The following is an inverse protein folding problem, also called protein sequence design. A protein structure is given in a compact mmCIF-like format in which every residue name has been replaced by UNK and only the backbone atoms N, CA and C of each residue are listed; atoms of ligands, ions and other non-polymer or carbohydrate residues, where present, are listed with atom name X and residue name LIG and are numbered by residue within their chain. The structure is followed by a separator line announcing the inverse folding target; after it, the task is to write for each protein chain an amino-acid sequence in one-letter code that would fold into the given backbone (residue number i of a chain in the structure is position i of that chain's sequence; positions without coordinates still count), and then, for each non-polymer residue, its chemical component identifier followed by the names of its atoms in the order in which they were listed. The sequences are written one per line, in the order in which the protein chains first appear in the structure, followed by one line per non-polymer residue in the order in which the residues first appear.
data_IF_806726858333
#
_entry.id   IF_806726858333
#
_cell.length_a   1.000
_cell.length_b   1.000
_cell.length_c   1.000
_cell.angle_alpha   90.00
_cell.angle_beta   90.00
_cell.angle_gamma   90.00
#
_symmetry.space_group_name_H-M   'P 1'
#
loop_
_entity.id
_entity.type
_entity.pdbx_description
1 polymer ?
#
# COMPACT_ATOMS: atom_id res chain seq x y z
N UNK A 1 1.85 16.54 13.35
CA UNK A 1 0.82 15.16 13.39
C UNK A 1 1.23 14.17 12.06
N UNK A 2 1.91 12.99 12.84
CA UNK A 2 2.15 12.08 12.25
C UNK A 2 1.39 11.14 11.12
N UNK A 3 1.67 11.62 9.78
CA UNK A 3 0.91 11.08 8.61
C UNK A 3 1.68 9.74 8.09
N UNK A 4 1.06 8.86 7.37
CA UNK A 4 2.04 7.41 6.92
C UNK A 4 3.27 7.22 6.28
N UNK A 5 3.42 8.67 5.75
CA UNK A 5 4.81 8.49 5.27
C UNK A 5 5.44 9.60 5.31
N UNK A 6 4.89 10.73 5.77
CA UNK A 6 5.24 12.04 5.74
C UNK A 6 5.88 12.65 6.85
N UNK A 7 7.04 13.01 7.15
CA UNK A 7 7.82 14.04 8.41
C UNK A 7 6.65 14.94 9.01
N UNK A 8 6.51 14.61 10.11
CA UNK A 8 5.78 15.61 11.23
C UNK A 8 6.28 16.63 11.38
N UNK A 9 7.24 17.04 11.15
CA UNK A 9 8.29 18.45 10.86
C UNK A 9 8.51 19.31 9.78
N UNK A 10 8.72 18.47 8.45
CA UNK A 10 8.44 19.40 7.38
C UNK A 10 7.41 18.78 6.38
N UNK A 11 6.81 18.17 6.65
CA UNK A 11 5.55 17.84 5.81
C UNK A 11 5.75 16.69 4.70
N UNK A 12 6.95 16.80 4.30
CA UNK A 12 8.17 15.87 3.27
C UNK A 12 7.73 14.54 3.16
N UNK A 13 8.13 14.25 1.88
CA UNK A 13 8.15 12.78 2.13
C UNK A 13 9.08 12.08 2.56
N UNK A 14 9.10 10.88 3.30
CA UNK A 14 10.36 10.88 4.62
C UNK A 14 11.16 9.62 3.76
N UNK A 15 10.33 8.53 2.88
CA UNK A 15 11.14 7.97 1.65
C UNK A 15 10.20 7.57 0.70
N UNK A 16 10.25 8.12 -0.89
CA UNK A 16 9.76 7.76 -2.03
C UNK A 16 9.43 5.87 -1.87
N UNK A 17 10.14 5.11 -1.23
CA UNK A 17 9.76 3.74 -1.56
C UNK A 17 8.90 3.79 -0.35
N UNK A 18 8.07 4.41 0.36
CA UNK A 18 6.81 4.05 1.09
C UNK A 18 5.75 3.97 0.38
N UNK A 19 6.13 4.65 -0.67
CA UNK A 19 5.24 4.94 -2.03
C UNK A 19 5.13 3.93 -2.82
N UNK A 20 5.75 2.75 -2.70
CA UNK A 20 5.76 1.44 -3.56
C UNK A 20 5.57 0.45 -3.21
N UNK A 21 4.08 0.07 -4.22
CA UNK A 21 3.37 -1.07 -3.44
C UNK A 21 4.60 -2.06 -3.36
N UNK A 22 4.59 -3.05 -2.64
CA UNK A 22 5.35 -4.04 -2.16
C UNK A 22 4.35 -5.72 -2.61
N UNK A 23 5.33 -6.67 -3.02
CA UNK A 23 4.52 -7.84 -2.45
C UNK A 23 5.76 -9.05 -2.92
N UNK A 24 5.90 -10.32 -1.92
CA UNK A 24 5.70 -10.19 -0.46
C UNK A 24 6.07 -9.37 0.53
N UNK A 25 4.96 -8.75 1.17
CA UNK A 25 5.84 -7.58 1.98
C UNK A 25 6.85 -8.48 3.31
N UNK A 26 7.78 -7.80 3.15
CA UNK A 26 9.02 -8.19 4.16
C UNK A 26 9.81 -7.27 5.12
N UNK A 27 10.58 -7.23 5.10
CA UNK A 27 11.44 -6.29 6.26
C UNK A 27 11.01 -4.41 6.31
N UNK A 28 10.68 -3.86 4.97
CA UNK A 28 10.88 -2.71 4.35
C UNK A 28 8.93 -2.32 4.71
N UNK A 29 8.76 -1.26 5.17
CA UNK A 29 7.70 -0.42 5.06
C UNK A 29 7.25 0.09 3.87
N UNK A 30 6.06 0.01 3.62
CA UNK A 30 4.94 0.64 2.53
C UNK A 30 3.95 1.01 3.00
N UNK A 31 2.85 2.09 2.31
CA UNK A 31 1.71 2.24 2.79
C UNK A 31 0.30 1.47 3.01
N UNK A 32 0.03 0.59 2.12
CA UNK A 32 -0.21 -0.63 1.62
C UNK A 32 -0.52 -1.63 2.95
N UNK A 33 1.03 -1.94 3.51
CA UNK A 33 1.71 -2.51 4.65
C UNK A 33 0.68 -2.55 5.81
N UNK A 34 0.50 -1.08 5.80
CA UNK A 34 0.03 0.10 6.78
C UNK A 34 -1.34 -0.28 6.77
N UNK A 35 -1.77 0.21 5.50
CA UNK A 35 -3.09 0.28 6.09
C UNK A 35 -3.87 -0.87 5.84
N UNK A 36 -3.58 -2.27 5.17
CA UNK A 36 -3.71 -3.15 5.49
C UNK A 36 -3.98 -3.98 6.67
N UNK A 37 -2.77 -3.42 7.59
CA UNK A 37 -2.56 -3.98 9.11
C UNK A 37 -4.06 -3.43 9.53
N UNK A 38 -4.13 -1.83 9.46
CA UNK A 38 -5.00 -1.42 10.43
C UNK A 38 -6.67 -1.88 9.93
N UNK A 39 -7.07 -2.15 9.03
CA UNK A 39 -7.99 -2.80 7.94
C UNK A 39 -8.42 -4.53 9.07
N UNK A 40 -7.30 -4.94 8.73
CA UNK A 40 -7.27 -5.94 9.60
C UNK A 40 -7.45 -5.91 10.99
N UNK A 41 -6.89 -5.20 11.64
CA UNK A 41 -7.00 -4.74 13.09
C UNK A 41 -8.50 -4.03 13.37
N UNK A 42 -9.22 -3.61 12.44
CA UNK A 42 -10.51 -3.28 12.57
C UNK A 42 -10.65 -1.85 12.90
N UNK A 43 -9.38 -0.94 12.96
CA UNK A 43 -9.35 0.35 13.36
C UNK A 43 -10.31 1.58 12.30
N UNK A 44 -10.88 2.11 13.26
CA UNK A 44 -11.97 3.10 12.15
C UNK A 44 -11.16 4.23 10.99
N UNK A 45 -11.75 4.70 10.25
CA UNK A 45 -11.10 5.78 9.41
C UNK A 45 -10.06 6.87 10.48
N UNK A 46 -8.88 7.11 9.85
CA UNK A 46 -8.53 8.49 10.66
C UNK A 46 -8.29 9.05 9.19
N UNK A 47 -8.42 10.94 9.59
CA UNK A 47 -8.16 11.76 8.65
C UNK A 47 -6.83 11.49 7.93
N UNK A 48 -6.12 11.32 8.80
CA UNK A 48 -4.47 11.33 8.71
C UNK A 48 -3.95 9.76 8.10
N UNK A 49 -4.57 9.31 7.68
CA UNK A 49 -4.53 8.02 6.04
C UNK A 49 -4.87 8.31 4.89
N UNK A 50 -5.73 9.91 5.29
CA UNK A 50 -6.34 10.45 3.72
C UNK A 50 -4.84 10.24 2.56
N UNK A 51 -4.19 10.71 2.85
CA UNK A 51 -3.20 10.71 1.73
C UNK A 51 -2.46 9.59 1.40
N UNK A 52 -2.47 8.85 2.21
CA UNK A 52 -2.11 7.38 1.79
C UNK A 52 -2.95 6.62 0.99
N UNK A 53 -4.76 6.56 1.22
CA UNK A 53 -5.41 6.39 0.58
C UNK A 53 -5.66 6.78 -0.89
N UNK A 54 -5.43 8.13 -1.00
CA UNK A 54 -5.52 8.37 -2.40
C UNK A 54 -4.33 8.42 -3.37
N UNK A 55 -3.26 8.06 -2.92
CA UNK A 55 -1.95 7.40 -3.25
C UNK A 55 -2.33 5.84 -3.64
N UNK A 56 -2.99 4.99 -3.03
CA UNK A 56 -3.36 3.60 -3.33
C UNK A 56 -4.08 3.68 -4.35
N UNK A 57 -5.28 4.84 -4.26
CA UNK A 57 -6.50 4.91 -5.80
C UNK A 57 -6.14 5.23 -6.79
N UNK A 58 -4.78 6.67 -6.66
CA UNK A 58 -3.97 6.74 -7.80
C UNK A 58 -3.16 5.66 -8.50
N UNK A 59 -2.95 4.66 -7.87
CA UNK A 59 -1.90 3.75 -8.23
C UNK A 59 -2.87 2.63 -8.94
N UNK A 60 -4.29 2.01 -8.57
CA UNK A 60 -4.87 1.52 -9.25
C UNK A 60 -5.10 1.60 -10.78
N UNK A 61 -5.30 0.20 -11.69
CA UNK A 61 -4.38 0.34 -13.24
C UNK A 61 -5.76 0.28 -13.76
N UNK A 62 -5.80 0.64 -14.75
CA UNK A 62 -7.32 0.83 -15.67
C UNK A 62 -8.02 -0.83 -15.65
N UNK A 63 -7.65 -1.40 -15.61
CA UNK A 63 -7.82 -2.98 -15.85
C UNK A 63 -8.41 -3.12 -14.38
N UNK A 64 -8.45 -2.28 -13.56
CA UNK A 64 -9.10 -2.40 -11.32
C UNK A 64 -7.79 -3.24 -10.60
N UNK A 65 -6.94 -3.68 -11.28
CA UNK A 65 -6.35 -4.29 -10.32
C UNK A 65 -4.71 -2.98 -9.97
N UNK A 66 -3.98 -3.27 -8.75
CA UNK A 66 -2.85 -3.14 -8.63
C UNK A 66 -1.55 -3.38 -8.60
N UNK A 67 -0.31 -3.17 -9.28
CA UNK A 67 0.92 -3.38 -9.80
C UNK A 67 1.68 -3.87 -8.34
N UNK A 68 2.55 -4.76 -8.53
CA UNK A 68 3.56 -5.03 -7.79
C UNK A 68 5.01 -3.88 -8.21
N UNK A 69 4.89 -2.90 -7.29
CA UNK A 69 5.98 -1.87 -7.84
C UNK A 69 7.60 -1.87 -7.33
N UNK A 70 7.36 -2.63 -6.21
CA UNK A 70 8.42 -3.04 -5.09
C UNK A 70 8.98 -4.36 -4.71
N UNK A 71 10.31 -5.15 -5.12
CA UNK A 71 10.57 -6.42 -4.64
C UNK A 71 11.29 -6.34 -3.90
N UNK A 72 11.67 -7.08 -2.79
CA UNK A 72 12.75 -7.07 -1.81
C UNK A 72 13.41 -8.16 -1.75
N UNK A 73 14.72 -7.66 -2.43
CA UNK A 73 15.99 -9.19 -2.50
C UNK A 73 15.64 -9.70 -1.27
N UNK A 74 16.46 -11.14 -1.76
CA UNK A 74 16.32 -12.45 -0.73
C UNK A 74 15.85 -13.43 -1.20
N UNK A 75 16.09 -14.76 -0.44
CA UNK A 75 15.68 -15.79 -1.42
C UNK A 75 14.41 -16.10 -1.50
N UNK A 76 14.15 -16.97 -2.37
CA UNK A 76 12.67 -16.98 -2.86
C UNK A 76 12.28 -18.72 -3.44
N UNK A 77 11.44 -19.56 -2.98
CA UNK A 77 11.35 -20.45 -3.58
C UNK A 77 10.83 -20.53 -5.62
N UNK A 78 9.98 -19.38 -5.39
CA UNK A 78 9.79 -19.48 -6.83
C UNK A 78 8.78 -17.68 -6.92
N UNK A 79 9.00 -16.86 -8.15
CA UNK A 79 8.52 -15.70 -8.57
C UNK A 79 7.12 -16.07 -8.31
N UNK A 80 6.38 -15.35 -7.33
CA UNK A 80 4.60 -14.91 -7.47
C UNK A 80 4.03 -13.87 -8.73
N UNK A 81 4.79 -12.84 -9.03
CA UNK A 81 3.90 -12.36 -9.59
C UNK A 81 4.95 -11.38 -10.25
N UNK A 82 5.27 -10.81 -11.41
CA UNK A 82 6.24 -9.91 -12.31
C UNK A 82 6.38 -8.67 -11.69
N UNK A 83 6.94 -7.62 -11.63
CA UNK A 83 7.31 -6.00 -10.96
C UNK A 83 6.54 -5.52 -12.03
N UNK A 84 5.82 -4.99 -11.90
CA UNK A 84 5.38 -3.59 -12.67
C UNK A 84 4.02 -4.03 -13.30
N UNK A 85 3.27 -5.41 -13.31
CA UNK A 85 2.36 -5.96 -13.72
C UNK A 85 1.61 -6.13 -12.84
N UNK A 86 0.31 -6.62 -12.93
CA UNK A 86 -0.77 -6.67 -12.64
C UNK A 86 -1.02 -7.82 -11.28
N UNK A 87 -0.87 -7.65 -9.91
CA UNK A 87 -0.86 -8.58 -8.85
C UNK A 87 -2.04 -8.79 -7.67
N UNK A 88 -2.59 -9.75 -8.15
CA UNK A 88 -3.84 -10.74 -7.03
C UNK A 88 -3.54 -10.15 -5.72
N UNK A 89 -2.34 -10.35 -5.30
CA UNK A 89 -2.27 -9.59 -4.16
C UNK A 89 -2.24 -8.35 -3.40
N UNK A 90 -1.56 -7.24 -4.30
CA UNK A 90 -1.75 -6.51 -3.56
C UNK A 90 -3.08 -5.45 -4.28
N UNK A 91 -3.94 -6.22 -5.38
CA UNK A 91 -5.52 -6.23 -5.79
C UNK A 91 -6.55 -6.84 -4.05
N UNK A 92 -6.03 -7.71 -3.70
CA UNK A 92 -6.53 -8.14 -2.83
C UNK A 92 -6.87 -7.44 -1.08
N UNK A 93 -5.62 -7.01 -1.03
CA UNK A 93 -5.04 -5.57 -0.39
C UNK A 93 -5.61 -4.67 -0.13
N UNK A 94 -5.38 -4.09 -1.24
CA UNK A 94 -6.10 -2.62 -1.93
C UNK A 94 -7.21 -2.84 -1.73
N UNK A 95 -8.41 -4.17 -2.19
CA UNK A 95 -9.88 -3.83 -1.93
C UNK A 95 -10.15 -4.11 -0.82
N UNK A 96 -9.56 -4.50 0.43
CA UNK A 96 -10.10 -4.68 1.43
C UNK A 96 -9.43 -3.19 2.48
N UNK A 97 -8.70 -2.73 1.97
CA UNK A 97 -8.21 -1.38 2.68
C UNK A 97 -9.22 -0.35 2.12
N UNK A 98 -9.98 -0.23 0.78
CA UNK A 98 -10.39 0.70 -0.02
C UNK A 98 -12.00 0.68 1.02
N UNK A 99 -12.57 -0.57 0.35
CA UNK A 99 -13.64 -1.15 1.07
C UNK A 99 -13.86 -0.71 2.65
N UNK A 100 -12.73 -1.15 3.66
CA UNK A 100 -13.00 -0.91 5.23
C UNK A 100 -13.05 0.60 5.48
N UNK A 101 -12.48 1.30 4.46
CA UNK A 101 -12.45 2.66 4.76
C UNK A 101 -12.89 3.94 3.81
N UNK A 102 -14.36 2.68 3.49
CA UNK A 102 -15.77 3.25 2.52
C UNK A 102 -14.81 4.10 1.09
N UNK A 103 -13.90 4.07 0.61
CA UNK A 103 -13.54 4.99 -0.42
C UNK A 103 -13.55 4.17 -1.79
N UNK A 104 -14.20 3.07 -1.59
CA UNK A 104 -15.27 1.98 -3.14
C UNK A 104 -16.60 1.38 -2.21
N UNK A 105 -17.14 0.74 -2.72
CA UNK A 105 -18.88 0.52 -2.97
C UNK A 105 -18.13 -1.40 -2.53
#
# INVERSE_FOLDING_TARGET
QHRLFRSDHTGEIINKRFLMLSYPSRWFYDILRALDYFQFAGIPYDSRMQDALDILLQKRRKDGTWPVQARHSGQIHFEMEPTGKPSRWNTLRALRVLRHFDQID
#
